data_IF_386831476839
#
_entry.id   IF_386831476839
#
_cell.length_a   1.000
_cell.length_b   1.000
_cell.length_c   1.000
_cell.angle_alpha   90.00
_cell.angle_beta   90.00
_cell.angle_gamma   90.00
#
_symmetry.space_group_name_H-M   'P 1'
#
loop_
_entity.id
_entity.type
_entity.pdbx_description
1 polymer ?
#
# COMPACT_ATOMS: atom_id res chain seq x y z
N UNK A 1 -11.40 -23.15 -17.39
CA UNK A 1 -10.93 -22.69 -15.47
C UNK A 1 -10.34 -22.04 -15.21
N UNK A 2 -9.24 -22.45 -16.08
CA UNK A 2 -7.42 -21.76 -15.67
C UNK A 2 -7.42 -20.43 -15.84
N UNK A 3 -7.97 -19.67 -17.21
CA UNK A 3 -7.87 -18.29 -17.30
C UNK A 3 -8.96 -17.64 -16.37
N UNK A 4 -9.58 -18.05 -16.06
CA UNK A 4 -11.15 -17.72 -14.64
C UNK A 4 -10.15 -17.22 -13.73
N UNK A 5 -9.13 -18.72 -13.34
CA UNK A 5 -8.67 -18.44 -11.74
C UNK A 5 -7.68 -17.80 -11.74
N UNK A 6 -6.70 -17.73 -13.11
CA UNK A 6 -5.58 -16.79 -13.34
C UNK A 6 -5.85 -15.14 -12.83
N UNK A 7 -6.90 -14.78 -13.46
CA UNK A 7 -7.82 -13.67 -13.59
C UNK A 7 -8.80 -13.21 -12.07
N UNK A 8 -8.88 -14.20 -11.58
CA UNK A 8 -9.00 -13.99 -10.16
C UNK A 8 -7.82 -13.76 -8.85
N UNK A 9 -7.07 -14.68 -9.24
CA UNK A 9 -5.93 -14.58 -8.76
C UNK A 9 -5.01 -12.92 -8.42
N UNK A 10 -5.14 -12.83 -9.71
CA UNK A 10 -3.98 -11.45 -10.16
C UNK A 10 -5.48 -9.91 -9.84
N UNK A 11 -6.69 -10.66 -10.19
CA UNK A 11 -6.93 -8.89 -10.43
C UNK A 11 -7.91 -8.83 -8.83
N UNK A 12 -8.66 -10.25 -7.89
CA UNK A 12 -8.98 -10.18 -6.67
C UNK A 12 -7.55 -9.72 -6.06
N UNK A 13 -6.46 -10.68 -5.61
CA UNK A 13 -5.30 -10.65 -5.13
C UNK A 13 -5.05 -9.48 -4.84
N UNK A 14 -4.48 -8.60 -6.63
CA UNK A 14 -4.25 -7.20 -6.25
C UNK A 14 -4.67 -6.55 -5.30
N UNK A 15 -5.78 -6.26 -5.32
CA UNK A 15 -6.94 -5.48 -5.22
C UNK A 15 -6.71 -5.55 -3.32
N UNK A 16 -6.96 -6.66 -3.45
CA UNK A 16 -6.86 -7.06 -1.92
C UNK A 16 -5.35 -6.61 -1.21
N UNK A 17 -4.76 -6.46 -2.13
CA UNK A 17 -3.45 -6.68 -1.46
C UNK A 17 -3.02 -5.61 -0.87
N UNK A 18 -3.96 -4.50 -2.08
CA UNK A 18 -3.67 -2.62 -2.01
C UNK A 18 -4.61 -2.24 -1.08
N UNK A 19 -5.47 -2.79 -0.53
CA UNK A 19 -6.72 -2.77 0.74
C UNK A 19 -6.22 -2.96 1.83
N UNK A 20 -5.76 -4.42 2.02
CA UNK A 20 -4.68 -4.81 3.49
C UNK A 20 -3.66 -3.52 3.79
N UNK A 21 -2.96 -3.29 3.15
CA UNK A 21 -1.75 -2.67 3.11
C UNK A 21 -1.97 -1.02 3.04
N UNK A 22 -3.29 -0.36 2.74
CA UNK A 22 -3.67 0.96 2.87
C UNK A 22 -3.19 1.54 3.96
N UNK A 23 -3.35 1.04 4.78
CA UNK A 23 -2.81 1.47 5.95
C UNK A 23 -1.16 2.26 6.25
N UNK A 24 -0.49 1.07 5.71
CA UNK A 24 1.15 1.38 5.28
C UNK A 24 1.21 2.68 4.36
N UNK A 25 0.38 2.30 3.13
CA UNK A 25 0.56 3.28 2.10
C UNK A 25 0.41 4.51 2.09
N UNK A 26 -0.55 5.32 3.08
CA UNK A 26 -0.92 5.91 3.43
C UNK A 26 -0.29 7.21 4.41
N UNK A 27 0.49 5.93 5.19
CA UNK A 27 1.40 6.75 6.21
C UNK A 27 2.35 7.03 5.25
N UNK A 28 2.78 6.32 4.57
CA UNK A 28 4.28 6.83 3.77
C UNK A 28 4.10 7.42 2.91
N UNK A 29 3.04 7.68 2.28
CA UNK A 29 2.88 9.14 1.37
C UNK A 29 2.34 10.56 2.58
N UNK A 30 2.48 10.01 3.77
CA UNK A 30 2.31 11.02 4.97
C UNK A 30 0.72 11.72 4.95
N UNK A 31 0.28 10.61 4.78
CA UNK A 31 -1.72 11.03 5.14
C UNK A 31 -1.52 11.14 6.47
N UNK A 32 -2.77 11.51 7.10
CA UNK A 32 -2.77 11.74 8.75
C UNK A 32 -3.47 10.35 8.85
N UNK A 33 -3.52 9.61 10.06
CA UNK A 33 -3.93 9.20 10.59
C UNK A 33 -5.47 8.44 10.35
N UNK A 34 -5.90 9.81 11.02
CA UNK A 34 -7.40 9.80 10.53
C UNK A 34 -7.92 9.99 8.99
N UNK A 35 -7.13 10.51 7.91
CA UNK A 35 -7.68 10.15 6.76
C UNK A 35 -7.46 9.05 6.12
N UNK A 36 -6.45 8.27 6.75
CA UNK A 36 -6.51 6.82 5.87
C UNK A 36 -7.36 5.39 6.99
N UNK A 37 -7.78 5.99 8.32
CA UNK A 37 -9.30 5.47 8.28
C UNK A 37 -10.24 5.48 7.44
N UNK A 38 -11.16 6.40 7.31
CA UNK A 38 -11.65 7.56 6.42
C UNK A 38 -11.52 6.79 4.84
N UNK A 39 -10.13 6.43 4.75
CA UNK A 39 -9.86 5.98 3.14
C UNK A 39 -10.44 4.13 3.46
N UNK A 40 -10.36 3.62 4.66
CA UNK A 40 -10.55 2.26 4.94
C UNK A 40 -12.09 2.17 4.71
N UNK A 41 -12.88 3.12 5.12
CA UNK A 41 -14.14 3.24 5.41
C UNK A 41 -14.97 3.35 4.00
N UNK A 42 -13.75 4.56 3.09
CA UNK A 42 -14.29 4.64 1.70
C UNK A 42 -14.70 3.24 0.66
N UNK A 43 -13.61 2.21 1.06
CA UNK A 43 -13.18 1.17 0.61
C UNK A 43 -14.47 0.09 0.35
N UNK A 44 -15.33 0.33 1.88
CA UNK A 44 -16.19 -0.40 2.60
C UNK A 44 -17.59 -0.42 1.59
N UNK A 45 -17.27 1.17 1.72
CA UNK A 45 -19.52 1.62 0.83
C UNK A 45 -18.82 1.35 -0.55
N UNK A 46 -17.45 1.28 -1.27
CA UNK A 46 -17.63 1.30 -2.53
C UNK A 46 -17.60 0.13 -2.73
N UNK A 47 -17.11 -1.03 -2.12
CA UNK A 47 -17.34 -2.30 -2.34
C UNK A 47 -18.51 -2.58 -2.45
N UNK A 48 -19.54 -2.08 -1.44
CA UNK A 48 -20.73 -2.45 -1.47
C UNK A 48 -21.66 -2.46 -2.80
N UNK A 49 -21.07 -0.51 -3.05
CA UNK A 49 -21.75 -0.15 -4.34
C UNK A 49 -21.27 -0.76 -5.40
N UNK A 50 -20.26 -1.77 -5.54
CA UNK A 50 -19.59 -2.48 -6.69
C UNK A 50 -20.38 -3.61 -6.70
N UNK A 51 -20.61 -4.42 -5.79
CA UNK A 51 -21.37 -5.63 -5.37
C UNK A 51 -22.58 -5.39 -6.35
N UNK A 52 -23.58 -4.46 -5.98
CA UNK A 52 -24.96 -3.77 -6.05
C UNK A 52 -25.13 -3.52 -7.60
N UNK A 53 -24.06 -2.67 -7.78
CA UNK A 53 -24.04 -1.72 -9.31
C UNK A 53 -23.66 -2.96 -10.31
N UNK A 54 -22.84 -3.93 -10.09
CA UNK A 54 -22.30 -4.76 -11.07
C UNK A 54 -23.21 -6.08 -11.54
N UNK A 55 -24.09 -6.42 -10.15
CA UNK A 55 -24.67 -7.56 -10.41
C UNK A 55 -26.01 -7.13 -11.00
N UNK A 56 -26.62 -6.07 -10.73
CA UNK A 56 -28.00 -5.15 -11.52
C UNK A 56 -27.06 -5.09 -13.20
N UNK A 57 -25.87 -4.12 -13.05
CA UNK A 57 -25.93 -4.12 -14.28
C UNK A 57 -25.48 -5.21 -15.25
N UNK A 58 -24.92 -6.58 -14.72
CA UNK A 58 -24.45 -7.57 -15.78
C UNK A 58 -25.69 -7.98 -16.02
N UNK A 59 -26.98 -7.89 -15.67
CA UNK A 59 -28.23 -8.94 -16.02
C UNK A 59 -28.65 -7.98 -17.12
N UNK A 60 -28.46 -6.49 -17.07
CA UNK A 60 -29.47 -5.44 -17.98
C UNK A 60 -28.62 -5.73 -19.07
N UNK A 61 -27.37 -5.87 -19.09
CA UNK A 61 -26.09 -5.53 -20.34
C UNK A 61 -26.36 -6.80 -20.75
N UNK A 62 -26.53 -8.34 -20.22
CA UNK A 62 -26.18 -9.37 -20.88
C UNK A 62 -27.74 -9.43 -21.75
N UNK A 63 -28.93 -9.44 -20.82
CA UNK A 63 -30.66 -9.02 -20.94
C UNK A 63 -31.01 -8.16 -22.33
N UNK A 64 -30.11 -7.04 -22.75
CA UNK A 64 -30.35 -5.76 -23.77
C UNK A 64 -29.59 -6.05 -24.99
N UNK A 65 -28.35 -6.22 -24.05
CA UNK A 65 -27.16 -6.08 -25.52
C UNK A 65 -26.32 -7.12 -25.60
N UNK A 66 -26.96 -8.38 -24.72
CA UNK A 66 -26.11 -9.67 -25.56
C UNK A 66 -24.62 -9.37 -24.70
N UNK A 67 -24.31 -8.62 -23.57
CA UNK A 67 -22.99 -8.59 -23.42
C UNK A 67 -22.29 -9.62 -22.54
N UNK A 68 -21.25 -9.88 -23.10
CA UNK A 68 -20.40 -11.21 -22.41
C UNK A 68 -20.12 -10.64 -20.83
N UNK A 69 -20.56 -11.25 -19.93
CA UNK A 69 -19.84 -11.18 -18.50
C UNK A 69 -18.33 -11.22 -18.37
N UNK A 70 -17.30 -12.20 -19.03
CA UNK A 70 -16.24 -11.73 -19.17
C UNK A 70 -15.51 -10.86 -19.41
N UNK A 71 -16.29 -10.18 -20.60
CA UNK A 71 -15.84 -9.25 -21.08
C UNK A 71 -16.18 -7.45 -20.25
N UNK A 72 -17.37 -7.55 -19.15
CA UNK A 72 -17.69 -6.42 -18.13
C UNK A 72 -16.02 -6.63 -16.90
N UNK A 73 -15.90 -7.90 -16.53
CA UNK A 73 -15.11 -8.61 -15.47
C UNK A 73 -13.24 -7.84 -16.13
N UNK A 74 -13.58 -7.78 -17.83
CA UNK A 74 -11.85 -7.40 -18.35
C UNK A 74 -11.87 -6.21 -17.95
N UNK A 75 -12.94 -5.43 -17.93
CA UNK A 75 -13.19 -3.87 -18.06
C UNK A 75 -12.73 -3.49 -16.89
N UNK A 76 -13.31 -3.97 -15.73
CA UNK A 76 -13.11 -3.88 -13.73
C UNK A 76 -11.87 -3.95 -13.72
N UNK A 77 -10.79 -5.27 -14.29
CA UNK A 77 -9.70 -5.36 -13.92
C UNK A 77 -9.30 -4.25 -14.63
N UNK A 78 -9.57 -3.68 -15.79
CA UNK A 78 -8.28 -2.57 -16.13
C UNK A 78 -8.98 -1.09 -15.36
N UNK A 79 -9.67 -1.22 -14.83
CA UNK A 79 -10.50 -0.28 -14.39
C UNK A 79 -9.86 -0.34 -12.77
N UNK A 80 -9.40 -1.76 -12.28
CA UNK A 80 -8.07 -1.92 -11.17
C UNK A 80 -7.01 -0.94 -11.46
N UNK A 81 -6.55 -1.35 -12.80
CA UNK A 81 -5.50 -1.00 -13.20
C UNK A 81 -4.64 0.74 -12.91
N UNK A 82 -6.15 1.33 -13.25
CA UNK A 82 -6.23 2.75 -12.82
C UNK A 82 -5.98 3.19 -11.08
N UNK A 83 -6.56 2.54 -10.48
CA UNK A 83 -6.88 2.31 -8.74
C UNK A 83 -4.90 1.91 -8.47
N UNK A 84 -4.31 1.29 -9.01
CA UNK A 84 -3.29 0.75 -8.92
C UNK A 84 -2.03 2.07 -9.15
N UNK A 85 -2.39 2.61 -10.35
CA UNK A 85 -1.40 3.55 -10.95
C UNK A 85 -1.40 4.73 -10.12
N UNK A 86 -2.86 5.06 -9.70
CA UNK A 86 -2.99 6.10 -8.65
C UNK A 86 -2.28 6.05 -7.50
N UNK A 87 -1.99 4.84 -6.72
CA UNK A 87 -1.19 4.82 -5.97
C UNK A 87 0.25 4.70 -5.97
N UNK A 88 0.55 4.35 -7.05
CA UNK A 88 1.74 4.28 -7.47
C UNK A 88 2.57 6.10 -7.81
N UNK A 89 1.84 6.44 -8.35
CA UNK A 89 1.93 7.93 -8.25
C UNK A 89 2.41 8.83 -8.06
N UNK A 90 1.54 8.68 -6.52
CA UNK A 90 1.26 9.34 -5.12
C UNK A 90 1.52 10.55 -5.02
N UNK A 91 0.44 11.30 -5.94
CA UNK A 91 0.09 12.42 -6.28
C UNK A 91 -0.90 12.98 -5.03
N UNK A 92 -0.71 14.58 -4.52
CA UNK A 92 -2.02 15.18 -3.52
C UNK A 92 -3.31 14.67 -3.99
N UNK A 93 -3.87 13.68 -2.71
CA UNK A 93 -5.36 13.32 -3.13
C UNK A 93 -5.46 11.84 -3.67
N UNK A 94 -4.66 11.62 -4.54
CA UNK A 94 -4.63 9.89 -5.43
C UNK A 94 -4.93 8.69 -4.33
N UNK A 95 -4.71 9.13 -3.11
CA UNK A 95 -5.38 7.31 -1.96
C UNK A 95 -6.97 7.89 -2.09
N UNK A 96 -7.22 9.18 -1.85
CA UNK A 96 -8.54 9.10 -2.14
C UNK A 96 -9.44 8.36 -2.87
N UNK A 97 -8.79 9.07 -4.52
CA UNK A 97 -9.54 8.30 -5.54
C UNK A 97 -9.26 6.72 -5.82
N UNK A 98 -8.09 6.73 -5.66
CA UNK A 98 -7.52 4.80 -5.07
C UNK A 98 -8.54 4.29 -4.42
N UNK A 99 -8.53 5.05 -3.16
CA UNK A 99 -9.62 4.02 -2.32
C UNK A 99 -11.20 3.63 -2.89
N UNK A 100 -11.70 4.70 -3.53
CA UNK A 100 -12.37 4.76 -4.12
C UNK A 100 -13.03 3.25 -5.04
N UNK A 101 -12.16 3.29 -6.44
CA UNK A 101 -11.70 2.99 -7.35
C UNK A 101 -11.72 1.44 -7.48
N UNK A 102 -10.56 1.23 -6.10
CA UNK A 102 -10.02 0.11 -5.51
C UNK A 102 -11.59 -0.38 -4.71
N UNK A 103 -12.51 -0.16 -3.98
CA UNK A 103 -13.33 -0.64 -3.24
C UNK A 103 -14.33 -1.03 -4.26
N UNK A 104 -14.60 -0.36 -5.44
CA UNK A 104 -15.42 -0.59 -6.47
C UNK A 104 -15.60 -1.56 -7.36
N UNK A 105 -14.14 -1.40 -7.63
CA UNK A 105 -13.42 -3.22 -8.51
C UNK A 105 -13.59 -4.08 -7.44
N UNK A 106 -12.91 -3.97 -6.49
CA UNK A 106 -13.39 -5.60 -5.94
C UNK A 106 -14.53 -6.08 -5.43
N UNK A 107 -15.75 -5.27 -5.03
CA UNK A 107 -17.05 -5.52 -5.20
C UNK A 107 -17.49 -5.92 -6.48
N UNK A 108 -17.62 -5.16 -6.97
CA UNK A 108 -17.79 -5.69 -8.67
C UNK A 108 -17.30 -7.04 -9.41
N UNK A 109 -16.19 -7.47 -8.91
CA UNK A 109 -15.66 -8.81 -9.55
C UNK A 109 -16.16 -9.96 -8.94
N UNK A 110 -16.92 -9.92 -7.70
CA UNK A 110 -17.92 -10.82 -6.83
C UNK A 110 -18.91 -11.49 -7.55
N UNK A 111 -20.15 -10.48 -7.83
CA UNK A 111 -20.89 -11.03 -8.80
C UNK A 111 -20.54 -11.30 -10.02
N UNK A 112 -20.10 -10.94 -10.69
CA UNK A 112 -19.27 -11.29 -11.99
C UNK A 112 -18.89 -12.93 -12.22
N UNK A 113 -17.80 -12.62 -11.09
CA UNK A 113 -17.77 -14.09 -11.17
C UNK A 113 -18.75 -15.16 -10.70
N UNK A 114 -19.40 -15.30 -9.77
CA UNK A 114 -20.36 -15.89 -9.60
C UNK A 114 -21.05 -16.06 -10.68
N UNK A 115 -21.67 -15.32 -11.53
CA UNK A 115 -22.48 -15.19 -12.76
C UNK A 115 -21.74 -15.93 -13.67
N UNK A 116 -20.15 -15.90 -13.86
CA UNK A 116 -19.39 -16.26 -15.30
C UNK A 116 -19.59 -17.62 -14.65
N UNK A 117 -19.23 -17.99 -13.65
CA UNK A 117 -19.22 -19.40 -13.32
C UNK A 117 -20.27 -20.14 -13.70
N UNK A 118 -21.58 -19.65 -13.31
CA UNK A 118 -22.49 -20.37 -13.66
C UNK A 118 -23.21 -20.62 -15.16
N UNK A 119 -22.73 -19.49 -15.86
CA UNK A 119 -23.06 -19.10 -16.91
C UNK A 119 -21.71 -20.26 -17.83
N UNK A 120 -21.08 -20.08 -17.85
CA UNK A 120 -19.52 -21.24 -18.67
C UNK A 120 -19.45 -22.13 -18.48
N UNK A 121 -19.68 -23.10 -17.16
CA UNK A 121 -19.92 -24.36 -16.44
C UNK A 121 -20.63 -25.07 -16.37
N UNK A 122 -22.14 -24.08 -16.05
CA UNK A 122 -23.40 -24.36 -15.44
C UNK A 122 -23.24 -24.98 -14.48
N UNK A 123 -24.52 -25.41 -13.84
CA UNK A 123 -24.33 -25.52 -12.25
C UNK A 123 -24.70 -27.22 -11.56
N UNK A 124 -24.18 -28.12 -12.52
CA UNK A 124 -24.02 -29.18 -12.14
C UNK A 124 -22.48 -29.34 -11.12
N UNK A 125 -21.79 -28.41 -11.46
CA UNK A 125 -20.41 -28.55 -10.10
C UNK A 125 -19.83 -27.14 -9.83
N UNK A 126 -21.28 -26.52 -9.87
CA UNK A 126 -21.10 -25.25 -9.45
C UNK A 126 -20.33 -24.88 -8.33
N UNK A 127 -20.63 -25.52 -6.90
CA UNK A 127 -20.15 -25.24 -5.71
C UNK A 127 -18.60 -25.27 -5.67
N UNK A 128 -18.13 -26.64 -6.27
CA UNK A 128 -16.99 -27.36 -6.81
C UNK A 128 -15.61 -26.29 -7.20
N UNK A 129 -16.38 -25.84 -8.68
CA UNK A 129 -15.87 -24.79 -9.04
C UNK A 129 -15.80 -23.22 -8.40
N UNK A 130 -16.74 -22.43 -7.94
CA UNK A 130 -16.82 -21.41 -7.35
C UNK A 130 -15.74 -21.88 -5.98
N UNK A 131 -15.55 -22.63 -5.32
CA UNK A 131 -15.14 -22.87 -4.00
C UNK A 131 -13.44 -23.21 -4.54
N UNK A 132 -12.87 -23.75 -5.74
CA UNK A 132 -11.93 -23.33 -6.56
C UNK A 132 -11.54 -22.07 -6.88
N UNK A 133 -12.24 -21.13 -7.51
CA UNK A 133 -12.06 -19.96 -8.18
C UNK A 133 -12.31 -18.98 -6.65
N UNK A 134 -12.86 -19.07 -5.24
CA UNK A 134 -12.49 -18.79 -4.35
C UNK A 134 -11.29 -18.92 -3.82
N UNK A 135 -10.87 -19.85 -3.46
CA UNK A 135 -9.21 -20.79 -3.52
C UNK A 135 -8.42 -19.89 -4.12
N UNK A 136 -8.54 -19.29 -5.72
CA UNK A 136 -7.29 -18.35 -5.92
C UNK A 136 -7.10 -16.90 -5.59
N UNK A 137 -8.17 -16.40 -4.59
CA UNK A 137 -8.00 -15.69 -3.69
C UNK A 137 -7.21 -15.31 -3.02
N UNK A 138 -7.36 -16.77 -1.64
CA UNK A 138 -6.17 -16.71 -0.86
C UNK A 138 -4.87 -16.87 -1.27
N UNK A 139 -4.96 -17.39 -2.04
CA UNK A 139 -3.54 -17.73 -3.45
C UNK A 139 -2.88 -16.54 -4.21
N UNK A 140 -3.10 -15.74 -4.65
CA UNK A 140 -3.20 -14.25 -4.78
C UNK A 140 -2.69 -13.64 -3.81
N UNK A 141 -3.69 -13.49 -2.48
CA UNK A 141 -2.98 -12.30 -1.51
C UNK A 141 -1.55 -13.18 -0.76
N UNK A 142 -1.63 -14.77 -1.02
CA UNK A 142 -0.51 -14.74 -0.33
C UNK A 142 0.99 -14.54 -1.12
N UNK A 143 0.42 -14.73 -2.82
CA UNK A 143 1.82 -14.59 -3.34
C UNK A 143 2.08 -12.33 -3.40
N UNK A 144 1.08 -12.16 -3.70
CA UNK A 144 1.26 -10.50 -3.72
C UNK A 144 1.51 -9.68 -2.62
N UNK A 145 0.45 -10.26 -1.28
CA UNK A 145 0.26 -9.30 -0.20
C UNK A 145 1.73 -9.83 0.91
N UNK A 146 1.64 -11.08 1.08
CA UNK A 146 3.06 -11.90 1.44
C UNK A 146 4.52 -11.95 1.41
N UNK A 147 4.17 -12.66 0.11
CA UNK A 147 5.38 -12.75 -0.29
C UNK A 147 6.47 -11.79 -0.90
N UNK A 148 5.24 -10.85 -1.62
CA UNK A 148 5.97 -9.86 -2.78
C UNK A 148 5.92 -8.21 -1.67
N UNK A 149 4.96 -8.05 -1.42
CA UNK A 149 4.56 -7.18 -0.66
C UNK A 149 5.54 -6.87 0.49
N UNK A 150 5.43 -7.97 1.28
CA UNK A 150 5.89 -7.57 2.97
C UNK A 150 7.25 -7.69 2.67
N UNK A 151 8.15 -8.94 1.61
CA UNK A 151 9.27 -8.39 1.64
C UNK A 151 10.01 -7.78 1.13
N UNK A 152 9.05 -6.62 0.37
CA UNK A 152 9.80 -5.37 -0.33
C UNK A 152 9.31 -4.43 0.85
N UNK A 153 8.11 -3.96 1.86
CA UNK A 153 8.34 -3.35 2.56
C UNK A 153 9.43 -3.59 3.49
N UNK A 154 9.74 -4.74 3.97
CA UNK A 154 10.95 -5.07 4.88
C UNK A 154 11.98 -4.79 4.89
N UNK A 155 12.27 -5.10 3.46
CA UNK A 155 13.87 -4.07 2.72
C UNK A 155 13.95 -2.83 3.14
N UNK A 156 12.32 -2.39 2.41
CA UNK A 156 13.08 -0.37 2.71
C UNK A 156 13.05 -0.57 4.17
N UNK A 157 12.20 -0.96 4.98
CA UNK A 157 12.48 -0.76 6.33
C UNK A 157 13.21 -0.87 7.16
N UNK A 158 14.06 -1.89 6.66
CA UNK A 158 15.71 -2.17 7.13
C UNK A 158 16.49 -1.07 7.01
N UNK A 159 16.25 -0.32 5.24
CA UNK A 159 17.17 0.22 4.70
C UNK A 159 17.24 1.43 5.33
N UNK A 160 16.14 2.11 5.46
CA UNK A 160 15.30 3.24 6.60
C UNK A 160 15.94 3.19 8.03
N UNK A 161 16.29 1.98 8.74
CA UNK A 161 16.92 1.83 10.37
C UNK A 161 18.23 1.96 9.59
N UNK A 162 18.73 1.04 8.72
CA UNK A 162 20.00 1.50 8.58
C UNK A 162 20.43 2.63 8.43
N UNK A 163 20.28 3.43 7.67
CA UNK A 163 20.26 5.17 7.63
C UNK A 163 20.25 6.03 8.89
N UNK A 164 19.17 5.43 9.48
CA UNK A 164 18.92 6.16 10.58
C UNK A 164 20.32 5.67 11.72
N UNK A 165 20.90 4.57 11.60
CA UNK A 165 21.59 3.72 12.63
C UNK A 165 23.15 4.61 11.86
N UNK A 166 23.17 5.04 10.66
CA UNK A 166 24.30 5.54 10.51
C UNK A 166 24.33 7.04 10.51
N UNK A 167 23.45 7.56 10.66
CA UNK A 167 23.15 9.28 11.25
C UNK A 167 23.21 9.85 12.37
N UNK A 168 22.64 8.48 13.44
CA UNK A 168 22.92 8.69 14.95
C UNK A 168 24.56 8.95 15.17
N UNK A 169 25.47 7.88 14.17
CA UNK A 169 26.73 7.48 14.77
C UNK A 169 27.47 8.59 14.29
N UNK A 170 26.81 9.47 13.26
CA UNK A 170 27.77 10.97 12.66
C UNK A 170 27.24 11.63 13.55
N UNK A 171 26.21 12.09 14.35
CA UNK A 171 25.65 12.95 15.15
C UNK A 171 26.65 12.48 16.55
N UNK A 172 26.79 11.84 16.66
CA UNK A 172 27.58 11.31 17.95
C UNK A 172 28.96 11.50 17.60
N UNK A 173 29.77 11.73 16.73
CA UNK A 173 30.87 11.79 16.07
C UNK A 173 31.13 12.81 16.06
N UNK A 174 29.95 14.23 15.87
CA UNK A 174 30.41 15.57 16.14
C UNK A 174 29.58 15.92 17.21
N UNK A 175 29.11 15.65 18.15
CA UNK A 175 28.91 15.55 19.79
C UNK A 175 30.19 15.74 20.62
N UNK A 176 30.82 14.25 20.00
CA UNK A 176 32.35 13.78 20.74
C UNK A 176 33.53 15.36 20.31
N UNK A 177 33.10 15.78 18.79
CA UNK A 177 34.24 16.64 18.46
C UNK A 177 34.02 17.89 19.18
N UNK A 178 32.72 18.55 19.16
CA UNK A 178 32.39 20.08 19.86
C UNK A 178 33.16 19.76 20.86
N UNK A 179 32.66 18.69 21.81
CA UNK A 179 32.60 18.78 23.53
C UNK A 179 34.53 19.06 23.28
N UNK A 180 35.14 18.34 22.58
CA UNK A 180 36.89 18.44 23.07
C UNK A 180 37.34 19.54 22.07
N UNK A 181 36.87 20.34 21.33
CA UNK A 181 37.29 21.51 20.91
C UNK A 181 36.82 22.63 21.93
N UNK A 182 35.79 22.44 22.77
CA UNK A 182 35.43 23.69 23.68
C UNK A 182 36.00 22.94 24.85
N UNK A 183 36.58 21.97 24.96
CA UNK A 183 37.58 21.71 26.32
C UNK A 183 38.90 22.17 26.02
N UNK A 184 39.25 21.84 24.89
CA UNK A 184 40.67 22.70 24.30
C UNK A 184 40.27 24.18 24.94
N UNK A 185 39.53 24.79 24.06
CA UNK A 185 39.71 26.33 24.10
C UNK A 185 38.90 26.92 25.47
N UNK A 186 38.59 26.19 26.32
CA UNK A 186 38.63 26.10 27.73
C UNK A 186 40.13 26.59 28.47
N UNK A 187 40.77 25.05 27.64
CA UNK A 187 42.12 25.15 28.53
C UNK A 187 42.87 26.27 28.10
N UNK A 188 43.01 27.27 26.91
CA UNK A 188 43.55 27.99 25.91
C UNK A 188 43.39 29.18 26.85
N UNK A 189 41.93 29.58 26.94
CA UNK A 189 41.89 30.66 27.89
C UNK A 189 42.22 30.86 29.23
N UNK A 190 42.17 29.97 29.97
CA UNK A 190 42.69 30.00 31.42
C UNK A 190 44.35 30.03 31.12
N UNK A 191 44.91 28.99 30.48
CA UNK A 191 46.37 29.85 30.23
C UNK A 191 46.82 30.85 29.76
N UNK A 192 46.25 31.65 28.97
CA UNK A 192 46.53 33.10 28.37
C UNK A 192 45.59 34.37 29.89
N UNK A 193 45.00 33.72 30.68
CA UNK A 193 44.45 34.60 31.95
C UNK A 193 45.97 34.06 33.04
N UNK A 194 46.40 33.30 33.25
CA UNK A 194 47.40 32.81 33.94
C UNK A 194 48.69 33.40 33.42
N UNK A 195 49.06 33.39 32.45
CA UNK A 195 50.57 34.13 31.56
C UNK A 195 50.23 35.96 31.32
N UNK A 196 49.04 36.16 31.44
CA UNK A 196 48.73 37.52 30.87
C UNK A 196 48.83 38.17 32.91
N UNK A 197 48.19 38.03 33.46
CA UNK A 197 48.71 38.03 35.05
C UNK A 197 49.88 38.21 35.11
N UNK A 198 51.00 37.32 34.94
CA UNK A 198 52.44 37.02 34.93
C UNK A 198 52.93 38.82 34.32
N UNK A 199 52.34 38.59 33.00
CA UNK A 199 52.83 39.80 31.75
C UNK A 199 52.35 41.22 33.05
N UNK A 200 51.28 41.43 33.99
CA UNK A 200 50.84 42.91 34.69
C UNK A 200 51.32 42.85 35.71
N UNK A 201 52.47 42.02 35.88
CA UNK A 201 53.36 42.07 37.59
C UNK A 201 52.66 41.75 38.89
N UNK A 202 51.04 40.99 39.24
CA UNK A 202 50.03 40.89 40.05
C UNK A 202 50.63 39.68 40.45
N UNK A 203 52.13 39.28 40.84
CA UNK A 203 52.32 38.28 41.50
C UNK A 203 54.12 38.99 41.90
#
# INVERSE_FOLDING_TARGET
MIILFTAITFGIGGTLTAIDNLGQIGKAQGYPAKSVTTFVSLVSIWNYLGRVSAGFASEILLAKYKFPRPLMLSIILLLSCVGHLLIAFGVPNSLYFASVIMGFCFGAQWPLIFAIISEIFGLKYYSTLYTLGGGASPLGAYILNVKITGHLYDKEAMRKLAAKWVGKREGQKCHFGSILTDFSKFWTERIELVTGLKRRGVF
#
